data_IF_412928764210
#
_entry.id   IF_412928764210
#
_cell.length_a   1.000
_cell.length_b   1.000
_cell.length_c   1.000
_cell.angle_alpha   90.00
_cell.angle_beta   90.00
_cell.angle_gamma   90.00
#
_symmetry.space_group_name_H-M   'P 1'
#
loop_
_entity.id
_entity.type
_entity.pdbx_description
1 polymer ?
#
# COMPACT_ATOMS: atom_id res chain seq x y z
N UNK A 1 0.25 10.56 -10.74
CA UNK A 1 1.30 10.20 -10.99
C UNK A 1 1.84 10.10 -12.47
N UNK A 2 3.34 10.27 -12.68
CA UNK A 2 3.95 9.46 -14.10
C UNK A 2 5.26 8.75 -13.22
N UNK A 3 5.50 7.79 -14.51
CA UNK A 3 7.07 7.12 -13.94
C UNK A 3 7.50 7.30 -15.19
N UNK A 4 8.95 7.29 -15.25
CA UNK A 4 10.03 6.98 -16.09
C UNK A 4 11.15 6.59 -15.76
N UNK A 5 11.25 5.12 -16.61
CA UNK A 5 12.27 4.77 -16.32
C UNK A 5 13.43 5.18 -16.87
N UNK A 6 14.75 5.07 -16.18
CA UNK A 6 15.58 6.04 -16.81
C UNK A 6 16.93 4.66 -17.48
N UNK A 7 16.96 4.07 -16.56
CA UNK A 7 18.21 2.85 -17.06
C UNK A 7 17.32 1.02 -16.14
N UNK A 8 17.88 0.29 -16.97
CA UNK A 8 18.31 -1.10 -16.82
C UNK A 8 19.82 -1.35 -16.55
N UNK A 9 20.06 -2.35 -15.56
CA UNK A 9 21.00 -2.69 -15.94
C UNK A 9 21.31 -3.97 -16.27
N UNK A 10 22.26 -4.37 -16.86
CA UNK A 10 22.79 -5.83 -17.92
C UNK A 10 22.87 -6.59 -17.36
N UNK A 11 23.09 -7.05 -16.04
CA UNK A 11 23.69 -7.97 -15.23
C UNK A 11 22.38 -8.62 -14.49
N UNK A 12 21.39 -8.03 -14.40
CA UNK A 12 20.46 -8.17 -13.13
C UNK A 12 18.88 -7.57 -13.69
N UNK A 13 17.76 -7.97 -12.72
CA UNK A 13 16.50 -6.81 -13.47
C UNK A 13 16.54 -5.76 -12.60
N UNK A 14 17.50 -5.28 -11.92
CA UNK A 14 17.30 -4.17 -11.18
C UNK A 14 17.45 -2.47 -12.84
N UNK A 15 16.29 -1.59 -12.02
CA UNK A 15 16.16 -0.92 -12.53
C UNK A 15 16.39 0.67 -11.64
N UNK A 16 16.68 1.72 -12.31
CA UNK A 16 16.50 3.14 -12.09
C UNK A 16 15.62 3.60 -12.82
N UNK A 17 14.45 4.58 -12.07
CA UNK A 17 13.55 5.63 -12.40
C UNK A 17 12.89 6.76 -11.85
N UNK A 18 12.28 7.85 -12.45
CA UNK A 18 11.52 9.13 -11.51
C UNK A 18 10.56 8.65 -11.38
N UNK A 19 9.71 8.84 -10.43
CA UNK A 19 8.22 8.83 -9.90
C UNK A 19 7.91 10.75 -10.21
N UNK A 20 7.16 10.99 -10.33
CA UNK A 20 6.61 12.07 -10.51
C UNK A 20 5.08 12.44 -10.36
N UNK A 21 4.91 12.73 -8.44
CA UNK A 21 3.64 13.30 -8.10
C UNK A 21 3.41 14.83 -8.25
N UNK A 22 2.42 15.27 -7.52
CA UNK A 22 2.02 16.98 -7.23
C UNK A 22 2.96 17.30 -6.02
N UNK A 23 3.70 16.40 -5.49
CA UNK A 23 4.39 16.65 -4.03
C UNK A 23 5.77 16.81 -4.32
N UNK A 24 5.66 16.24 -5.53
CA UNK A 24 7.59 16.26 -6.11
C UNK A 24 7.99 14.87 -6.92
N UNK A 25 9.37 14.65 -7.07
CA UNK A 25 10.16 13.75 -7.62
C UNK A 25 10.56 12.73 -6.44
N UNK A 26 10.57 11.34 -6.93
CA UNK A 26 11.10 9.95 -6.10
C UNK A 26 12.10 9.25 -7.29
N UNK A 27 12.94 9.52 -6.97
CA UNK A 27 14.25 8.75 -7.58
C UNK A 27 14.40 7.76 -6.96
N UNK A 28 14.00 6.58 -7.88
CA UNK A 28 13.91 5.15 -7.22
C UNK A 28 15.37 4.27 -8.06
N UNK A 29 15.73 3.24 -7.21
CA UNK A 29 15.20 2.88 -5.93
C UNK A 29 15.15 3.54 -4.80
N UNK A 30 14.54 3.45 -3.79
CA UNK A 30 14.58 4.30 -2.35
C UNK A 30 13.70 3.60 -1.51
N UNK A 31 14.30 3.87 0.02
CA UNK A 31 13.66 3.55 0.80
C UNK A 31 13.02 4.54 1.53
N UNK A 32 11.67 4.00 2.16
CA UNK A 32 10.66 4.57 2.75
C UNK A 32 11.07 4.95 3.87
N UNK A 33 10.95 5.48 4.89
CA UNK A 33 11.11 6.12 6.41
C UNK A 33 9.65 5.78 6.76
N UNK A 34 8.65 4.78 7.58
CA UNK A 34 7.50 4.98 7.81
C UNK A 34 7.53 5.84 8.82
N UNK A 35 6.36 6.54 8.34
CA UNK A 35 5.30 7.95 9.53
C UNK A 35 4.33 6.90 9.94
N UNK A 36 3.83 5.95 10.73
CA UNK A 36 2.81 5.14 10.91
C UNK A 36 1.89 5.98 11.71
N UNK A 37 1.88 7.05 11.94
CA UNK A 37 0.25 7.97 12.43
C UNK A 37 0.90 9.59 11.94
N UNK A 38 1.59 9.54 11.09
CA UNK A 38 1.93 11.14 9.96
C UNK A 38 2.93 11.17 10.73
N UNK A 39 4.15 10.76 11.29
CA UNK A 39 5.47 10.97 12.00
C UNK A 39 6.56 9.73 12.24
N UNK A 40 7.19 9.87 11.43
CA UNK A 40 8.75 9.09 11.97
C UNK A 40 9.38 9.18 13.44
N UNK A 41 8.83 7.89 14.48
CA UNK A 41 9.26 8.16 15.58
C UNK A 41 10.76 8.63 15.92
N UNK A 42 10.92 9.03 16.90
CA UNK A 42 12.13 9.91 16.91
C UNK A 42 13.01 10.77 16.16
N UNK A 43 12.48 11.33 15.21
CA UNK A 43 13.31 11.78 14.27
C UNK A 43 12.34 13.59 13.75
N UNK A 44 12.54 14.16 13.55
CA UNK A 44 12.22 15.09 13.08
C UNK A 44 12.11 15.58 11.85
N UNK A 45 11.11 16.03 11.22
CA UNK A 45 11.16 16.39 9.92
C UNK A 45 12.21 16.78 9.03
N UNK A 46 12.39 18.19 9.95
CA UNK A 46 13.83 18.86 9.37
C UNK A 46 14.76 17.91 9.27
N UNK A 47 15.34 16.83 9.88
CA UNK A 47 16.37 15.51 10.50
C UNK A 47 15.96 14.57 9.24
N UNK A 48 14.75 14.25 8.84
CA UNK A 48 14.47 13.96 7.65
C UNK A 48 14.51 14.33 6.11
N UNK A 49 14.61 15.76 6.03
CA UNK A 49 14.93 16.54 5.08
C UNK A 49 16.07 16.84 4.47
N UNK A 50 17.08 17.64 5.81
CA UNK A 50 18.35 17.71 5.49
C UNK A 50 19.23 16.68 5.63
N UNK A 51 19.45 15.54 6.88
CA UNK A 51 19.99 14.82 6.53
C UNK A 51 19.95 13.21 6.10
N UNK A 52 18.49 12.63 6.42
CA UNK A 52 18.19 11.31 5.59
C UNK A 52 17.70 11.88 4.03
N UNK A 53 17.23 13.18 3.74
CA UNK A 53 17.55 13.20 2.52
C UNK A 53 16.02 12.53 1.65
N UNK A 54 15.28 12.14 2.75
CA UNK A 54 13.92 11.46 2.29
C UNK A 54 13.22 12.04 1.48
N UNK A 55 12.76 11.05 0.13
CA UNK A 55 12.02 11.65 -0.99
C UNK A 55 10.84 11.42 -0.60
N UNK A 56 10.09 10.71 0.13
CA UNK A 56 8.83 10.06 0.60
C UNK A 56 8.51 9.48 1.85
N UNK A 57 7.28 9.44 2.06
CA UNK A 57 7.53 8.02 3.82
C UNK A 57 6.40 7.78 3.40
N UNK A 58 6.20 6.81 4.51
CA UNK A 58 5.13 5.67 4.25
C UNK A 58 3.96 6.24 4.97
N UNK A 59 2.85 6.06 5.71
CA UNK A 59 1.80 5.97 6.41
C UNK A 59 1.05 5.32 6.60
N UNK A 60 0.50 4.57 7.72
CA UNK A 60 -0.35 3.25 7.89
C UNK A 60 -1.87 4.59 7.87
N UNK A 61 -2.75 3.57 7.21
CA UNK A 61 -4.14 3.73 6.66
C UNK A 61 -4.95 3.56 8.42
N UNK A 62 -4.88 2.37 8.64
CA UNK A 62 -5.33 1.98 10.29
C UNK A 62 -4.65 2.54 11.29
N UNK A 63 -3.63 3.38 11.54
CA UNK A 63 -3.42 3.97 12.60
C UNK A 63 -3.70 5.18 12.20
N UNK A 64 -4.18 5.88 11.15
CA UNK A 64 -4.51 7.21 11.05
C UNK A 64 -6.03 7.59 11.11
N UNK A 65 -6.49 6.44 10.94
CA UNK A 65 -7.45 6.11 10.70
C UNK A 65 -8.29 6.18 11.86
N UNK A 66 -8.18 4.95 13.02
CA UNK A 66 -8.02 5.60 14.44
C UNK A 66 -7.56 6.90 14.97
N UNK A 67 -6.69 7.36 15.03
CA UNK A 67 -5.67 8.65 15.51
C UNK A 67 -4.58 8.79 14.45
N UNK A 68 -5.08 10.47 13.96
CA UNK A 68 -6.34 11.21 14.85
C UNK A 68 -7.30 11.20 14.37
N UNK A 69 -7.45 10.24 13.32
CA UNK A 69 -9.42 9.85 13.24
C UNK A 69 -9.27 11.17 11.51
N UNK A 70 -10.49 10.63 11.06
CA UNK A 70 -11.00 11.29 9.72
C UNK A 70 -11.33 12.68 9.62
N UNK A 71 -11.98 12.94 10.94
CA UNK A 71 -12.42 14.22 10.77
C UNK A 71 -11.67 15.17 11.09
N UNK A 72 -10.60 14.77 11.98
CA UNK A 72 -9.35 16.01 12.34
C UNK A 72 -8.73 15.93 11.19
N UNK A 73 -8.12 14.86 10.21
CA UNK A 73 -7.46 14.77 9.31
C UNK A 73 -7.92 15.51 8.00
N UNK A 74 -9.71 15.46 7.80
CA UNK A 74 -9.82 16.55 6.85
C UNK A 74 -10.10 17.95 7.30
N UNK A 75 -10.77 18.36 8.43
CA UNK A 75 -10.40 19.26 9.15
C UNK A 75 -9.16 20.26 8.86
N UNK A 76 -7.84 19.30 8.74
CA UNK A 76 -6.77 20.29 9.11
C UNK A 76 -6.08 20.38 7.34
N UNK A 77 -7.03 19.07 6.32
CA UNK A 77 -6.81 19.47 4.78
C UNK A 77 -5.78 18.33 4.32
N UNK A 78 -6.17 17.29 4.91
CA UNK A 78 -5.13 15.81 4.63
C UNK A 78 -4.07 15.56 5.36
N UNK A 79 -3.28 15.02 5.09
CA UNK A 79 -2.01 14.38 6.03
C UNK A 79 -0.83 14.85 5.76
N UNK A 80 -0.79 15.81 4.35
CA UNK A 80 0.49 16.59 4.50
C UNK A 80 0.55 17.97 4.91
N UNK A 81 -1.24 18.69 5.43
CA UNK A 81 -1.24 19.64 5.86
C UNK A 81 -0.97 19.59 7.44
N UNK A 82 -1.82 18.08 7.73
CA UNK A 82 -1.44 17.95 9.32
C UNK A 82 -0.36 17.58 9.70
N UNK A 83 0.39 17.03 9.26
CA UNK A 83 1.95 16.42 9.40
C UNK A 83 2.87 17.79 9.30
N UNK A 84 2.65 18.63 8.13
CA UNK A 84 3.51 19.21 7.46
C UNK A 84 4.90 18.72 7.15
N UNK A 85 4.32 17.75 6.04
CA UNK A 85 5.06 17.20 4.95
C UNK A 85 4.88 17.78 3.82
N UNK A 86 5.75 18.40 3.05
CA UNK A 86 5.63 18.83 1.91
C UNK A 86 5.96 18.26 0.50
N UNK A 87 6.71 17.08 0.43
CA UNK A 87 7.07 15.80 -0.25
C UNK A 87 5.71 14.53 -0.28
N UNK A 88 6.25 13.81 -1.12
CA UNK A 88 5.44 12.77 -1.63
C UNK A 88 4.86 11.67 -0.29
N UNK A 89 3.22 11.42 0.15
CA UNK A 89 3.51 10.20 0.88
C UNK A 89 2.53 9.02 0.08
N UNK A 90 3.33 7.69 0.26
CA UNK A 90 2.07 6.63 0.57
C UNK A 90 1.53 6.23 1.27
N UNK A 91 0.50 5.54 1.13
CA UNK A 91 -0.39 5.39 3.09
C UNK A 91 -0.82 3.44 2.49
N UNK A 92 -0.37 2.94 2.89
CA UNK A 92 -0.70 1.36 2.85
C UNK A 92 -2.19 1.17 2.80
N UNK A 93 -2.67 -0.32 2.54
CA UNK A 93 -4.03 -0.72 2.70
C UNK A 93 -4.74 -0.70 3.81
N UNK A 94 -4.28 -0.28 4.99
CA UNK A 94 -4.73 -0.91 6.55
C UNK A 94 -4.72 -2.46 6.58
N UNK A 95 -5.04 -3.15 5.94
CA UNK A 95 -5.08 -4.90 5.36
C UNK A 95 -4.30 -5.45 6.49
N UNK A 96 -2.92 -5.53 6.73
CA UNK A 96 -2.36 -6.10 7.15
C UNK A 96 -2.34 -5.58 8.47
N UNK A 97 -2.22 -4.42 8.86
CA UNK A 97 -2.54 -3.84 10.92
C UNK A 97 -3.78 -4.85 11.21
N UNK A 98 -4.94 -4.59 10.35
CA UNK A 98 -5.99 -5.24 10.86
C UNK A 98 -5.98 -6.39 10.88
N UNK A 99 -5.10 -7.45 10.22
CA UNK A 99 -4.85 -9.07 10.94
C UNK A 99 -3.92 -8.98 11.40
N UNK A 100 -2.82 -8.40 11.91
CA UNK A 100 -2.01 -8.58 12.79
C UNK A 100 -2.09 -8.29 14.25
N UNK A 101 -2.59 -6.94 14.16
CA UNK A 101 -3.37 -6.03 15.50
C UNK A 101 -4.39 -6.48 16.27
N UNK A 102 -4.92 -7.04 15.47
CA UNK A 102 -6.51 -7.28 16.20
C UNK A 102 -6.81 -8.91 16.36
N UNK A 103 -7.03 -8.79 17.79
CA UNK A 103 -7.23 -10.09 18.47
C UNK A 103 -8.80 -11.16 17.66
N UNK A 104 -9.55 -10.05 17.48
CA UNK A 104 -11.29 -10.21 17.31
C UNK A 104 -11.13 -9.62 15.77
N UNK A 105 -11.29 -10.16 14.83
CA UNK A 105 -11.61 -10.35 13.39
C UNK A 105 -12.59 -11.04 13.12
N UNK A 106 -13.57 -10.58 12.08
CA UNK A 106 -14.26 -10.75 11.10
C UNK A 106 -14.56 -11.04 9.78
N UNK A 107 -13.55 -11.66 8.85
CA UNK A 107 -13.72 -11.72 7.63
C UNK A 107 -14.94 -12.22 7.27
N UNK A 108 -15.15 -11.48 5.63
CA UNK A 108 -16.22 -12.00 4.51
C UNK A 108 -15.66 -11.23 3.87
N UNK A 109 -16.45 -11.85 2.61
CA UNK A 109 -17.03 -10.89 1.03
C UNK A 109 -17.39 -9.47 1.15
N UNK A 110 -17.61 -8.72 2.38
CA UNK A 110 -18.23 -7.31 2.51
C UNK A 110 -17.03 -6.57 2.58
N UNK A 111 -16.37 -7.53 3.70
CA UNK A 111 -14.82 -6.45 4.36
C UNK A 111 -14.21 -6.91 5.47
N UNK A 112 -14.17 -6.80 6.12
CA UNK A 112 -13.00 -7.01 7.67
C UNK A 112 -13.65 -6.20 8.69
N UNK A 113 -14.34 -7.00 10.12
CA UNK A 113 -14.71 -6.54 11.15
C UNK A 113 -13.69 -6.56 12.08
N UNK A 114 -13.27 -5.39 12.95
CA UNK A 114 -12.36 -5.30 13.93
C UNK A 114 -12.71 -4.54 15.02
N UNK A 115 -11.79 -4.77 15.99
CA UNK A 115 -12.23 -4.15 17.08
C UNK A 115 -10.37 -3.61 16.92
N UNK A 116 -10.86 -1.89 17.79
CA UNK A 116 -9.60 -1.02 17.67
C UNK A 116 -8.49 -1.46 18.62
N UNK A 117 -7.41 -1.41 18.45
CA UNK A 117 -6.04 -2.19 19.33
C UNK A 117 -6.56 -1.01 20.76
N UNK A 118 -6.95 0.30 20.40
CA UNK A 118 -6.81 1.55 21.30
C UNK A 118 -7.74 1.84 22.42
N UNK A 119 -9.04 1.51 22.04
CA UNK A 119 -10.11 1.62 23.20
C UNK A 119 -11.56 0.45 22.61
N UNK A 120 -11.05 -0.72 22.35
CA UNK A 120 -11.78 -1.88 21.48
C UNK A 120 -13.31 -1.37 21.14
N UNK A 121 -13.07 -0.45 21.01
CA UNK A 121 -14.69 -0.03 19.73
C UNK A 121 -14.34 -1.30 18.35
N UNK A 122 -15.62 -1.16 17.65
CA UNK A 122 -15.82 -2.13 16.46
C UNK A 122 -16.24 -0.97 15.38
N UNK A 123 -15.49 -1.56 14.69
CA UNK A 123 -15.18 -0.94 13.16
C UNK A 123 -15.46 -2.25 12.00
N UNK A 124 -15.25 -1.51 10.85
CA UNK A 124 -15.32 -2.34 9.59
C UNK A 124 -14.86 -2.10 8.52
N UNK A 125 -13.74 -2.32 8.20
CA UNK A 125 -13.18 -1.72 6.45
C UNK A 125 -13.67 -2.63 5.81
N UNK A 126 -14.28 -2.07 4.83
CA UNK A 126 -14.79 -2.53 3.54
C UNK A 126 -13.16 -2.16 2.05
N UNK A 127 -13.70 -2.90 0.99
CA UNK A 127 -13.03 -2.02 -0.21
C UNK A 127 -13.12 -0.44 -0.79
N UNK A 128 -14.91 -0.25 -0.51
CA UNK A 128 -15.15 1.42 -0.50
C UNK A 128 -14.76 2.07 0.22
N UNK A 129 -15.06 1.72 1.29
CA UNK A 129 -14.53 2.89 2.81
C UNK A 129 -13.36 3.02 3.01
N UNK A 130 -11.85 2.19 2.78
CA UNK A 130 -10.82 1.95 2.50
C UNK A 130 -10.42 2.95 1.68
N UNK A 131 -10.85 3.20 0.32
CA UNK A 131 -11.02 4.41 -0.37
C UNK A 131 -10.99 5.46 -0.71
N UNK A 132 -12.34 5.65 0.25
CA UNK A 132 -13.01 6.87 0.95
C UNK A 132 -11.44 7.33 1.81
N UNK A 133 -11.33 6.44 2.97
CA UNK A 133 -10.54 6.61 4.02
C UNK A 133 -9.19 7.64 3.79
N UNK A 134 -8.85 6.74 2.18
CA UNK A 134 -7.55 7.48 1.89
C UNK A 134 -7.76 8.76 1.23
N UNK A 135 -8.92 8.89 0.27
CA UNK A 135 -9.47 10.01 -0.13
C UNK A 135 -9.35 11.51 1.28
N UNK A 136 -9.66 11.13 2.25
CA UNK A 136 -9.85 11.62 3.61
C UNK A 136 -8.19 12.34 3.97
N UNK A 137 -7.32 11.18 3.81
CA UNK A 137 -6.22 11.14 4.56
C UNK A 137 -4.84 11.96 3.40
N UNK A 138 -5.44 11.77 2.09
CA UNK A 138 -4.85 12.38 1.05
C UNK A 138 -3.25 12.11 0.83
N UNK A 139 -2.70 10.55 0.96
CA UNK A 139 -1.52 10.60 0.21
C UNK A 139 -1.19 10.68 -0.89
N UNK A 140 -0.35 11.01 -1.97
CA UNK A 140 0.13 10.62 -3.64
C UNK A 140 -0.50 9.33 -3.92
N UNK A 141 0.57 8.40 -3.48
CA UNK A 141 0.02 6.58 -3.07
C UNK A 141 -0.85 5.93 -2.57
N UNK A 142 -2.07 5.34 -2.91
CA UNK A 142 -2.56 4.94 -1.95
C UNK A 142 -2.56 3.08 -2.46
N UNK A 143 -2.61 2.01 -1.44
CA UNK A 143 -3.18 0.81 -1.82
C UNK A 143 -4.49 0.78 -1.94
N UNK A 144 -4.80 -0.89 -2.41
CA UNK A 144 -6.17 -0.98 -2.39
C UNK A 144 -6.13 -2.16 -1.68
N UNK A 145 -7.37 -2.08 -0.70
CA UNK A 145 -8.00 -2.82 0.45
C UNK A 145 -7.60 -4.56 0.11
N UNK A 146 -6.89 -5.33 1.20
CA UNK A 146 -6.01 -6.96 0.69
C UNK A 146 -6.30 -7.89 1.91
N UNK A 147 -6.49 -8.71 1.75
CA UNK A 147 -6.19 -9.86 2.64
C UNK A 147 -4.86 -10.15 2.80
N UNK A 148 -3.98 -9.82 3.50
CA UNK A 148 -2.57 -9.96 3.60
C UNK A 148 -2.46 -11.57 4.86
N UNK A 149 -2.79 -12.83 4.41
CA UNK A 149 -2.21 -14.14 4.72
C UNK A 149 -1.37 -14.20 5.74
N UNK A 150 -0.93 -14.37 7.04
CA UNK A 150 0.26 -15.35 7.28
C UNK A 150 1.29 -16.04 6.10
N UNK A 151 2.69 -15.44 6.18
CA UNK A 151 3.05 -16.36 5.58
C UNK A 151 3.54 -18.35 5.37
N UNK A 152 3.13 -18.77 6.75
CA UNK A 152 2.51 -20.34 6.98
C UNK A 152 1.08 -20.54 6.42
N UNK A 153 0.29 -20.15 5.84
CA UNK A 153 -0.87 -20.24 5.58
C UNK A 153 -0.92 -21.20 4.14
N UNK A 154 -2.37 -22.51 4.49
CA UNK A 154 -2.16 -23.58 3.52
C UNK A 154 -2.63 -22.94 2.28
N UNK A 155 -2.37 -23.47 1.49
CA UNK A 155 -2.83 -23.50 -0.05
C UNK A 155 -4.03 -23.03 -0.36
N UNK A 156 -5.12 -24.20 0.62
CA UNK A 156 -6.38 -23.99 -0.11
C UNK A 156 -7.27 -22.43 0.68
N UNK A 157 -6.34 -22.14 1.92
CA UNK A 157 -6.86 -21.08 2.67
C UNK A 157 -6.37 -19.73 1.35
N UNK A 158 -4.83 -19.80 1.26
CA UNK A 158 -4.27 -18.66 0.40
C UNK A 158 -4.66 -17.98 -0.64
N UNK A 159 -5.44 -19.55 -1.40
CA UNK A 159 -6.06 -19.32 -3.12
C UNK A 159 -7.48 -19.06 -2.42
N UNK A 160 -8.05 -19.02 -1.21
CA UNK A 160 -9.25 -18.36 -1.03
C UNK A 160 -9.14 -16.93 -1.15
N UNK A 161 -7.97 -16.68 -0.13
CA UNK A 161 -7.58 -15.29 0.07
C UNK A 161 -7.54 -14.23 -0.73
N UNK A 162 -6.65 -15.27 -1.77
CA UNK A 162 -6.17 -14.30 -3.29
C UNK A 162 -7.78 -14.10 -4.30
N UNK A 163 -8.66 -15.14 -3.98
CA UNK A 163 -9.70 -14.70 -4.90
C UNK A 163 -10.71 -14.05 -3.91
N UNK A 164 -10.63 -13.82 -2.54
CA UNK A 164 -10.94 -12.46 -1.99
C UNK A 164 -9.90 -10.98 -2.17
N UNK A 165 -8.91 -11.08 -2.26
CA UNK A 165 -8.46 -10.07 -2.67
C UNK A 165 -8.94 -9.21 -3.87
N UNK A 166 -8.80 -10.02 -4.88
CA UNK A 166 -8.95 -9.99 -6.33
C UNK A 166 -10.22 -9.40 -6.95
N UNK A 167 -11.47 -9.44 -6.22
CA UNK A 167 -12.62 -9.14 -6.20
C UNK A 167 -12.71 -7.58 -5.10
N UNK A 168 -11.91 -7.67 -3.85
CA UNK A 168 -11.84 -6.26 -3.58
C UNK A 168 -10.91 -5.06 -4.13
N UNK A 169 -9.91 -5.70 -4.97
CA UNK A 169 -9.23 -4.82 -5.65
C UNK A 169 -10.02 -4.50 -6.98
N UNK A 170 -11.08 -4.94 -7.58
CA UNK A 170 -12.09 -4.70 -8.91
C UNK A 170 -13.31 -3.62 -7.52
N UNK A 171 -13.71 -3.68 -7.03
CA UNK A 171 -14.43 -2.85 -5.82
C UNK A 171 -13.81 -1.29 -5.40
N UNK A 172 -12.42 -2.00 -4.75
CA UNK A 172 -11.35 -0.64 -4.82
C UNK A 172 -11.54 0.05 -6.47
N UNK A 173 -10.76 -0.44 -7.15
CA UNK A 173 -11.13 0.41 -8.63
C UNK A 173 -12.23 0.73 -8.51
N UNK A 174 -13.43 0.31 -8.74
CA UNK A 174 -14.83 1.17 -9.22
C UNK A 174 -14.97 2.17 -7.90
N UNK A 175 -14.97 2.19 -6.85
CA UNK A 175 -15.10 3.26 -5.62
C UNK A 175 -13.69 4.65 -5.95
N UNK A 176 -12.55 3.75 -6.32
CA UNK A 176 -11.56 4.63 -6.53
C UNK A 176 -11.86 5.62 -7.48
N UNK A 177 -12.80 4.75 -8.74
CA UNK A 177 -13.06 5.75 -10.29
C UNK A 177 -14.44 6.55 -9.92
N UNK A 178 -15.14 6.44 -8.97
CA UNK A 178 -16.50 7.26 -8.94
C UNK A 178 -16.13 8.33 -7.88
N UNK A 179 -14.81 8.02 -7.54
CA UNK A 179 -14.31 9.70 -6.36
C UNK A 179 -13.28 10.68 -6.83
N UNK A 180 -13.48 11.45 -6.39
CA UNK A 180 -12.30 12.74 -6.82
C UNK A 180 -11.37 13.09 -5.50
N UNK A 181 -10.54 13.63 -6.13
CA UNK A 181 -9.40 14.13 -4.72
C UNK A 181 -10.07 15.09 -4.69
N UNK A 182 -10.10 15.10 -2.67
CA UNK A 182 -10.37 16.29 -1.64
C UNK A 182 -9.44 17.27 -1.97
N UNK A 183 -8.18 17.66 -2.25
CA UNK A 183 -7.53 18.48 -1.96
C UNK A 183 -6.41 19.24 -3.13
N UNK A 184 -7.30 19.11 -4.27
CA UNK A 184 -6.52 19.50 -5.82
C UNK A 184 -5.61 19.17 -6.05
N UNK A 185 -4.64 17.70 -5.66
CA UNK A 185 -3.99 16.92 -6.34
C UNK A 185 -4.48 15.52 -6.52
N UNK A 186 -3.84 15.13 -7.42
CA UNK A 186 -4.33 13.57 -7.94
C UNK A 186 -3.41 12.88 -6.99
N UNK A 187 -4.09 11.40 -6.53
CA UNK A 187 -3.52 10.31 -6.10
C UNK A 187 -3.63 8.97 -7.04
N UNK A 188 -2.46 8.37 -6.82
CA UNK A 188 -2.78 7.11 -7.65
C UNK A 188 -2.80 5.97 -6.85
N UNK A 189 -3.46 4.96 -7.30
CA UNK A 189 -4.18 3.24 -6.72
C UNK A 189 -2.93 2.53 -7.47
N UNK A 190 -2.49 1.81 -5.68
CA UNK A 190 -1.73 0.31 -6.40
C UNK A 190 -2.71 -0.78 -6.12
N UNK A 191 -2.52 -1.82 -6.87
CA UNK A 191 -3.10 -2.68 -6.66
C UNK A 191 -1.97 -3.54 -5.76
N UNK A 192 -2.14 -5.17 -5.04
CA UNK A 192 -1.56 -5.12 -4.49
C UNK A 192 -1.03 -7.11 -4.70
N UNK A 193 -0.08 -7.30 -5.04
CA UNK A 193 0.09 -8.65 -5.64
C UNK A 193 0.45 -9.89 -3.95
N UNK A 194 -1.07 -10.58 -3.78
CA UNK A 194 -1.24 -11.36 -2.88
C UNK A 194 -0.35 -12.51 -3.52
N UNK A 195 -0.81 -14.12 -2.27
CA UNK A 195 -0.65 -15.19 -3.39
C UNK A 195 0.36 -16.23 -1.96
N UNK A 196 0.62 -15.48 -0.76
CA UNK A 196 1.73 -16.33 0.08
C UNK A 196 3.05 -16.84 -0.46
N UNK A 197 3.46 -17.86 -0.49
CA UNK A 197 4.70 -18.41 -1.20
C UNK A 197 4.12 -19.68 -1.90
N UNK A 198 3.03 -19.46 -2.32
CA UNK A 198 3.14 -20.35 -3.56
C UNK A 198 2.86 -19.88 -5.20
N UNK A 199 3.76 -20.06 -5.70
CA UNK A 199 4.51 -20.01 -6.85
C UNK A 199 3.10 -19.65 -8.03
N UNK A 200 2.22 -21.00 -8.20
CA UNK A 200 1.16 -20.71 -8.80
C UNK A 200 0.44 -19.31 -8.88
N UNK A 201 -0.06 -19.13 -7.39
CA UNK A 201 -0.87 -17.92 -6.91
C UNK A 201 -0.35 -16.49 -7.01
N UNK A 202 1.21 -16.52 -7.27
CA UNK A 202 2.21 -15.51 -6.98
C UNK A 202 1.57 -14.84 -8.67
N UNK A 203 1.99 -16.31 -9.64
CA UNK A 203 1.78 -16.01 -10.41
C UNK A 203 0.06 -15.35 -10.97
N UNK A 204 -0.87 -16.53 -10.85
CA UNK A 204 -2.34 -15.84 -11.14
C UNK A 204 -2.51 -14.02 -10.47
N UNK A 205 -2.08 -13.44 -9.32
CA UNK A 205 -2.28 -12.56 -8.89
C UNK A 205 -1.40 -11.70 -9.83
N UNK A 206 -0.11 -11.18 -9.97
CA UNK A 206 0.47 -10.42 -10.72
C UNK A 206 0.22 -10.27 -12.06
N UNK A 207 -0.31 -11.36 -13.06
CA UNK A 207 -1.06 -11.64 -14.02
C UNK A 207 -2.17 -10.34 -13.88
N UNK A 208 -3.44 -10.99 -12.81
CA UNK A 208 -4.65 -10.11 -12.53
C UNK A 208 -4.21 -8.62 -12.67
N UNK A 209 -3.58 -8.52 -11.38
CA UNK A 209 -2.81 -6.85 -11.32
C UNK A 209 -2.33 -6.29 -12.47
N UNK A 210 -1.43 -6.87 -13.07
CA UNK A 210 -1.03 -6.25 -14.49
C UNK A 210 -2.27 -6.07 -15.23
N UNK A 211 -3.07 -6.43 -15.35
CA UNK A 211 -4.29 -6.60 -16.31
C UNK A 211 -4.96 -4.92 -15.85
N UNK A 212 -5.02 -4.85 -14.39
CA UNK A 212 -5.76 -3.55 -14.14
C UNK A 212 -5.14 -2.26 -15.14
N UNK A 213 -3.75 -2.35 -15.07
CA UNK A 213 -3.16 -0.93 -15.83
C UNK A 213 -3.04 0.09 -15.01
N UNK A 214 -2.92 -0.60 -13.89
CA UNK A 214 -2.44 1.02 -13.10
C UNK A 214 -1.19 1.73 -13.16
N UNK A 215 -1.10 2.75 -12.35
CA UNK A 215 -0.17 3.92 -11.98
C UNK A 215 1.10 2.81 -11.82
N UNK A 216 1.27 2.38 -11.08
CA UNK A 216 2.04 1.10 -10.50
C UNK A 216 1.46 -0.21 -9.18
N UNK A 217 2.47 -0.75 -8.53
CA UNK A 217 2.14 -1.71 -8.58
C UNK A 217 2.59 -2.32 -7.05
N UNK A 218 2.19 -2.83 -5.88
CA UNK A 218 2.89 -3.67 -4.78
C UNK A 218 3.18 -4.96 -4.90
N UNK A 219 4.06 -5.29 -4.07
CA UNK A 219 4.29 -6.86 -3.86
C UNK A 219 3.63 -6.71 -2.03
N UNK A 220 2.85 -7.24 -2.09
CA UNK A 220 2.13 -7.79 -0.90
C UNK A 220 2.59 -9.10 0.29
N UNK A 221 2.22 -9.66 0.92
CA UNK A 221 2.61 -10.59 1.74
C UNK A 221 3.82 -11.04 1.95
N UNK A 222 4.72 -10.89 1.70
CA UNK A 222 5.79 -11.06 1.68
C UNK A 222 7.17 -10.47 3.33
N UNK A 223 7.30 -10.54 3.95
CA UNK A 223 8.47 -10.59 5.11
C UNK A 223 7.44 -10.78 6.08
N UNK A 224 6.45 -11.69 6.09
CA UNK A 224 5.56 -12.36 7.30
C UNK A 224 5.92 -13.73 7.61
N UNK A 225 7.23 -14.11 7.47
CA UNK A 225 7.40 -15.12 8.63
C UNK A 225 8.12 -16.28 7.20
N UNK A 226 8.17 -15.83 6.28
CA UNK A 226 8.74 -17.45 5.12
C UNK A 226 10.46 -17.28 5.32
N UNK A 227 10.79 -17.65 4.93
CA UNK A 227 12.74 -17.64 4.53
C UNK A 227 12.72 -17.11 3.68
N UNK A 228 13.90 -16.15 3.94
CA UNK A 228 14.40 -14.96 2.78
C UNK A 228 14.73 -15.47 1.61
N UNK A 229 15.18 -17.07 1.29
CA UNK A 229 15.32 -17.09 0.31
C UNK A 229 13.96 -17.48 -0.94
N UNK A 230 12.81 -17.83 0.02
CA UNK A 230 11.73 -18.04 -0.95
C UNK A 230 11.12 -17.20 -0.49
N UNK A 231 11.17 -15.64 -0.19
CA UNK A 231 10.67 -14.27 -0.32
C UNK A 231 11.71 -13.92 -1.83
N UNK A 232 12.85 -14.10 -1.77
CA UNK A 232 12.93 -13.71 -3.68
C UNK A 232 12.66 -14.55 -4.36
N UNK A 233 12.30 -15.80 -4.39
CA UNK A 233 12.03 -16.46 -5.39
C UNK A 233 10.42 -15.93 -6.07
N UNK A 234 9.87 -15.65 -4.88
CA UNK A 234 8.55 -14.70 -5.10
C UNK A 234 8.48 -13.72 -5.40
N UNK A 235 9.08 -12.99 -5.62
CA UNK A 235 9.57 -11.46 -5.64
C UNK A 235 10.41 -11.67 -6.92
N UNK A 236 11.26 -12.54 -7.76
CA UNK A 236 11.55 -12.60 -9.09
C UNK A 236 10.26 -13.43 -10.10
N UNK A 237 9.35 -14.27 -9.58
CA UNK A 237 8.48 -14.34 -10.02
C UNK A 237 7.30 -13.52 -10.69
N UNK A 238 7.17 -12.38 -9.40
CA UNK A 238 6.09 -11.67 -9.73
C UNK A 238 6.85 -10.74 -10.53
N UNK A 239 7.92 -10.34 -10.53
CA UNK A 239 9.04 -9.17 -11.50
C UNK A 239 9.14 -9.43 -12.75
N UNK A 240 8.72 -11.01 -13.20
CA UNK A 240 9.08 -11.15 -15.11
C UNK A 240 7.31 -10.43 -15.47
N UNK A 241 6.44 -10.88 -14.32
CA UNK A 241 5.06 -10.74 -15.27
C UNK A 241 4.72 -8.97 -14.76
N UNK A 242 4.87 -8.88 -13.96
CA UNK A 242 4.85 -7.00 -13.62
C UNK A 242 5.31 -6.27 -14.69
N UNK A 243 4.49 -4.97 -15.11
CA UNK A 243 4.98 -4.12 -16.23
C UNK A 243 6.38 -3.74 -16.01
N UNK A 244 7.36 -3.51 -16.55
CA UNK A 244 8.64 -2.85 -16.74
C UNK A 244 8.71 -1.49 -16.53
N UNK A 245 7.73 -0.56 -17.08
CA UNK A 245 7.34 0.30 -17.14
C UNK A 245 6.65 1.24 -16.20
N UNK A 246 6.54 0.69 -15.30
CA UNK A 246 5.58 1.17 -14.16
C UNK A 246 6.37 0.87 -12.73
N UNK A 247 6.72 1.66 -11.38
CA UNK A 247 7.03 1.28 -10.22
C UNK A 247 6.34 0.03 -9.59
N UNK A 248 7.25 -0.33 -8.83
CA UNK A 248 6.87 -1.21 -7.62
C UNK A 248 7.48 -1.23 -5.97
N UNK A 249 6.25 -1.44 -5.43
CA UNK A 249 6.55 -1.02 -4.16
C UNK A 249 6.62 -2.51 -3.63
N UNK A 250 7.69 -2.57 -2.57
CA UNK A 250 7.71 -3.96 -1.92
C UNK A 250 7.71 -3.54 -0.20
#
# INVERSE_FOLDING_TARGET
MTFELQCTDRASEARVGLITTDHGQIKTPIFMPVGTAGTVKGVHFSELIEQVKAQIILGNTYHLYLRPGLEILKAAGGLHKFNGWNRPILTDSGGFQVFSLTSIRKLSEEGCQFRSHIDGSKHIFTPENVMDTQRIIGADIIMAFDECPPGNSDYAYSKQSLGLTQRWLDRCIKRFNETEPLYGYKQSLFPIVQGCTYKDLRTEAAKFVADKGADGNAIGGLAVGEPTEVMYEMIEIVNEILPKDKPRYL
#
